data_IF_558943442840
#
_entry.id   IF_558943442840
#
_cell.length_a   1.000
_cell.length_b   1.000
_cell.length_c   1.000
_cell.angle_alpha   90.00
_cell.angle_beta   90.00
_cell.angle_gamma   90.00
#
_symmetry.space_group_name_H-M   'P 1'
#
loop_
_entity.id
_entity.type
_entity.pdbx_description
1 polymer ?
#
# COMPACT_ATOMS: atom_id res chain seq x y z
N UNK A 1 1.56 -39.08 -8.97
CA UNK A 1 1.25 -38.14 -10.22
C UNK A 1 0.15 -37.40 -9.81
N UNK A 2 0.63 -36.25 -9.31
CA UNK A 2 -0.72 -35.36 -7.95
C UNK A 2 -1.49 -34.91 -9.78
N UNK A 3 -3.08 -34.86 -9.25
CA UNK A 3 -3.56 -34.32 -10.16
C UNK A 3 -3.71 -32.57 -9.94
N UNK A 4 -3.04 -31.65 -11.26
CA UNK A 4 -2.10 -30.14 -11.05
C UNK A 4 -4.42 -29.91 -11.13
N UNK A 5 -4.19 -28.69 -10.49
CA UNK A 5 -5.56 -28.06 -10.70
C UNK A 5 -5.88 -27.14 -11.97
N UNK A 6 -7.05 -27.42 -12.54
CA UNK A 6 -7.16 -26.87 -13.77
C UNK A 6 -7.78 -25.78 -13.52
N UNK A 7 -7.31 -24.77 -13.43
CA UNK A 7 -7.38 -23.02 -13.19
C UNK A 7 -8.43 -22.79 -14.08
N UNK A 8 -8.21 -22.92 -15.55
CA UNK A 8 -9.35 -23.46 -17.25
C UNK A 8 -10.77 -23.81 -16.54
N UNK A 9 -11.03 -24.89 -15.65
CA UNK A 9 -11.87 -25.39 -15.28
C UNK A 9 -12.79 -24.49 -14.12
N UNK A 10 -11.96 -23.84 -13.21
CA UNK A 10 -12.43 -23.28 -12.02
C UNK A 10 -13.31 -22.26 -12.61
N UNK A 11 -12.60 -21.56 -13.84
CA UNK A 11 -12.90 -20.16 -14.26
C UNK A 11 -14.18 -20.41 -15.02
N UNK A 12 -14.73 -21.34 -15.54
CA UNK A 12 -16.10 -21.87 -16.56
C UNK A 12 -17.05 -21.61 -15.26
N UNK A 13 -16.58 -22.13 -13.97
CA UNK A 13 -18.13 -22.08 -13.04
C UNK A 13 -17.80 -20.39 -12.33
N UNK A 14 -17.02 -19.86 -12.50
CA UNK A 14 -17.30 -18.86 -11.72
C UNK A 14 -18.37 -17.63 -12.25
N UNK A 15 -19.50 -17.44 -10.88
CA UNK A 15 -20.26 -16.43 -11.36
C UNK A 15 -19.65 -15.41 -11.64
N UNK A 16 -20.32 -14.34 -13.04
CA UNK A 16 -19.88 -13.52 -13.74
C UNK A 16 -21.30 -12.97 -13.83
N UNK A 17 -21.40 -10.74 -13.89
CA UNK A 17 -22.87 -10.31 -14.26
C UNK A 17 -21.83 -9.10 -14.94
N UNK A 18 -22.49 -8.67 -15.79
CA UNK A 18 -22.27 -7.21 -16.23
C UNK A 18 -22.45 -6.39 -15.39
N UNK A 19 -21.19 -5.27 -15.78
CA UNK A 19 -21.43 -3.90 -14.78
C UNK A 19 -21.36 -3.16 -15.12
N UNK A 20 -22.15 -2.08 -15.51
CA UNK A 20 -21.61 -0.43 -16.24
C UNK A 20 -20.29 0.38 -15.32
N UNK A 21 -19.46 0.58 -16.14
CA UNK A 21 -18.34 1.47 -15.69
C UNK A 21 -18.37 2.81 -16.35
N UNK A 22 -18.04 3.68 -15.08
CA UNK A 22 -18.16 4.88 -15.86
C UNK A 22 -16.69 5.46 -16.52
N UNK A 23 -16.44 5.66 -17.44
CA UNK A 23 -15.07 6.50 -17.59
C UNK A 23 -14.76 7.50 -18.78
N UNK A 24 -14.09 8.62 -18.96
CA UNK A 24 -13.65 9.79 -19.31
C UNK A 24 -14.70 10.17 -20.50
N UNK A 25 -15.74 10.55 -20.02
CA UNK A 25 -16.64 10.93 -21.34
C UNK A 25 -17.53 9.56 -21.48
N UNK A 26 -17.53 8.24 -21.10
CA UNK A 26 -18.93 7.39 -21.48
C UNK A 26 -18.66 6.13 -20.64
N UNK A 27 -19.72 5.52 -20.43
CA UNK A 27 -20.17 4.28 -20.18
C UNK A 27 -19.85 3.23 -20.96
N UNK A 28 -19.08 1.83 -19.86
CA UNK A 28 -19.07 0.69 -20.74
C UNK A 28 -19.75 -0.13 -20.03
N UNK A 29 -20.01 -1.49 -20.45
CA UNK A 29 -20.20 -2.63 -20.07
C UNK A 29 -19.32 -3.73 -19.90
N UNK A 30 -18.82 -3.88 -18.77
CA UNK A 30 -18.27 -5.21 -18.47
C UNK A 30 -18.80 -6.31 -17.38
N UNK A 31 -18.23 -7.61 -18.42
CA UNK A 31 -18.10 -8.82 -17.70
C UNK A 31 -17.27 -9.11 -16.58
N UNK A 32 -17.50 -8.82 -15.38
CA UNK A 32 -16.79 -9.48 -14.42
C UNK A 32 -16.99 -10.70 -13.34
N UNK A 33 -16.31 -11.20 -12.31
CA UNK A 33 -16.56 -11.82 -11.14
C UNK A 33 -17.40 -10.61 -10.88
N UNK A 34 -18.73 -11.26 -10.05
CA UNK A 34 -19.69 -10.79 -9.13
C UNK A 34 -19.11 -9.95 -8.00
N UNK A 35 -18.01 -11.01 -7.32
CA UNK A 35 -17.31 -9.96 -5.98
C UNK A 35 -16.23 -9.42 -5.84
N UNK A 36 -16.25 -8.62 -7.58
CA UNK A 36 -15.46 -7.53 -7.66
C UNK A 36 -15.79 -6.14 -7.82
N UNK A 37 -15.03 -5.51 -7.15
CA UNK A 37 -15.81 -3.93 -7.01
C UNK A 37 -15.69 -3.32 -8.67
N UNK A 38 -16.10 -1.90 -8.59
CA UNK A 38 -16.03 -1.36 -10.07
C UNK A 38 -14.88 -0.65 -10.50
N UNK A 39 -13.96 -0.67 -8.84
CA UNK A 39 -12.26 0.20 -8.70
C UNK A 39 -11.52 -1.45 -9.10
N UNK A 40 -11.88 -2.20 -9.27
CA UNK A 40 -11.12 -3.70 -9.53
C UNK A 40 -11.29 -3.58 -10.53
N UNK A 41 -12.23 -3.83 -11.47
CA UNK A 41 -13.06 -4.03 -12.91
C UNK A 41 -12.39 -2.24 -13.56
N UNK A 42 -12.38 -1.46 -12.90
CA UNK A 42 -11.59 -0.55 -13.87
C UNK A 42 -9.81 -0.59 -14.41
N UNK A 43 -9.28 -0.71 -13.03
CA UNK A 43 -7.82 -1.40 -12.60
C UNK A 43 -7.79 -2.46 -13.95
N UNK A 44 -8.45 -3.07 -14.04
CA UNK A 44 -7.99 -4.31 -15.16
C UNK A 44 -8.12 -3.66 -16.69
N UNK A 45 -9.57 -3.41 -16.90
CA UNK A 45 -9.59 -2.31 -18.13
C UNK A 45 -8.31 -1.62 -18.58
N UNK A 46 -7.81 -0.24 -17.29
CA UNK A 46 -6.99 0.23 -17.66
C UNK A 46 -5.29 -0.45 -17.92
N UNK A 47 -5.33 -1.66 -16.68
CA UNK A 47 -4.06 -2.92 -17.52
C UNK A 47 -4.30 -3.27 -18.79
N UNK A 48 -5.55 -3.67 -19.25
CA UNK A 48 -5.35 -3.78 -20.68
C UNK A 48 -5.47 -2.75 -21.53
N UNK A 49 -5.60 -1.86 -21.61
CA UNK A 49 -5.46 -0.72 -22.54
C UNK A 49 -3.95 -0.22 -22.10
N UNK A 50 -3.20 -0.27 -20.73
CA UNK A 50 -1.86 -0.32 -21.10
C UNK A 50 -0.73 -1.18 -21.52
N UNK A 51 -1.53 -2.38 -21.98
CA UNK A 51 -0.85 -3.01 -22.43
C UNK A 51 -0.84 -3.91 -24.16
N UNK A 52 -1.85 -2.97 -24.59
CA UNK A 52 -2.29 -2.62 -26.13
C UNK A 52 -2.97 -3.76 -25.88
N UNK A 53 -3.96 -3.99 -24.86
CA UNK A 53 -4.84 -5.46 -25.37
C UNK A 53 -6.22 -5.37 -25.98
N UNK A 54 -6.72 -6.18 -26.55
CA UNK A 54 -8.48 -5.94 -26.74
C UNK A 54 -9.36 -5.07 -25.85
N UNK A 55 -10.22 -4.40 -26.45
CA UNK A 55 -10.97 -3.65 -25.67
C UNK A 55 -12.12 -3.82 -25.85
N UNK A 56 -12.86 -3.77 -26.78
CA UNK A 56 -13.95 -3.89 -27.97
C UNK A 56 -14.84 -4.82 -27.98
N UNK A 57 -14.28 -6.53 -27.58
CA UNK A 57 -15.28 -7.35 -26.97
C UNK A 57 -16.32 -7.06 -25.89
N UNK A 58 -17.00 -8.39 -26.27
CA UNK A 58 -17.96 -8.52 -24.89
C UNK A 58 -17.80 -8.75 -23.77
N UNK A 59 -16.81 -9.93 -23.91
CA UNK A 59 -16.10 -10.01 -22.48
C UNK A 59 -14.42 -10.15 -22.44
N UNK A 60 -14.67 -8.20 -22.62
CA UNK A 60 -13.56 -7.86 -22.67
C UNK A 60 -12.30 -8.29 -21.35
N UNK A 61 -12.53 -8.37 -19.97
CA UNK A 61 -11.15 -9.52 -19.34
C UNK A 61 -10.91 -10.27 -19.62
N UNK A 62 -11.64 -11.50 -20.17
CA UNK A 62 -11.35 -13.00 -20.97
C UNK A 62 -10.64 -12.40 -22.04
N UNK A 63 -10.98 -11.78 -22.76
CA UNK A 63 -10.53 -11.32 -24.27
C UNK A 63 -9.17 -10.78 -24.36
N UNK A 64 -8.40 -9.81 -22.86
CA UNK A 64 -7.16 -9.35 -22.72
C UNK A 64 -6.26 -10.32 -22.25
N UNK A 65 -7.03 -11.32 -21.01
CA UNK A 65 -6.93 -12.00 -20.34
C UNK A 65 -5.87 -13.46 -21.27
N UNK A 66 -6.35 -14.49 -22.41
CA UNK A 66 -6.21 -14.84 -23.57
C UNK A 66 -5.14 -14.28 -24.30
N UNK A 67 -5.66 -12.87 -25.02
CA UNK A 67 -4.68 -12.60 -25.54
C UNK A 67 -3.05 -11.88 -24.78
N UNK A 68 -3.02 -11.82 -23.47
CA UNK A 68 -1.84 -11.90 -22.54
C UNK A 68 -1.23 -13.14 -22.58
N UNK A 69 -2.23 -13.85 -22.07
CA UNK A 69 -1.33 -15.36 -21.93
C UNK A 69 -1.04 -15.86 -23.40
N UNK A 70 -2.00 -15.52 -24.56
CA UNK A 70 -1.03 -16.02 -25.91
C UNK A 70 0.37 -15.42 -26.37
N UNK A 71 0.58 -13.82 -25.64
CA UNK A 71 1.69 -13.71 -25.97
C UNK A 71 2.57 -14.02 -25.10
N UNK A 72 2.78 -14.78 -24.35
CA UNK A 72 3.88 -14.96 -23.06
C UNK A 72 3.76 -16.56 -23.28
N UNK A 73 2.89 -17.52 -23.75
CA UNK A 73 2.96 -18.91 -23.60
C UNK A 73 2.72 -19.25 -25.12
N UNK A 74 3.60 -20.33 -25.65
CA UNK A 74 2.75 -20.56 -27.19
C UNK A 74 1.80 -21.82 -26.48
N UNK A 75 2.03 -22.39 -25.97
CA UNK A 75 1.79 -23.77 -25.38
C UNK A 75 -0.30 -23.54 -25.45
N UNK A 76 -1.14 -24.19 -25.79
CA UNK A 76 -2.79 -23.68 -25.95
C UNK A 76 -2.82 -24.12 -24.94
N UNK A 77 -2.54 -25.22 -24.03
CA UNK A 77 -3.36 -25.23 -22.77
C UNK A 77 -2.56 -24.76 -21.79
N UNK A 78 -1.19 -24.34 -21.69
CA UNK A 78 -1.01 -23.91 -20.33
C UNK A 78 -1.27 -22.44 -20.74
N UNK A 79 -1.33 -21.49 -22.10
CA UNK A 79 -1.93 -20.28 -21.73
C UNK A 79 -3.74 -20.24 -21.58
N UNK A 80 -4.07 -21.46 -21.49
CA UNK A 80 -5.53 -21.47 -21.12
C UNK A 80 -5.72 -21.61 -19.78
N UNK A 81 -4.68 -21.94 -18.97
CA UNK A 81 -4.27 -22.29 -17.11
C UNK A 81 -4.26 -20.70 -16.95
N UNK A 82 -3.05 -19.94 -17.57
CA UNK A 82 -2.90 -19.01 -17.21
C UNK A 82 -3.56 -17.49 -17.68
N UNK A 83 -4.25 -17.55 -18.49
CA UNK A 83 -5.45 -16.44 -18.40
C UNK A 83 -6.49 -17.10 -17.96
N UNK A 84 -6.75 -18.03 -17.09
CA UNK A 84 -7.68 -18.37 -16.25
C UNK A 84 -7.58 -17.96 -14.60
N UNK A 85 -6.26 -18.08 -14.34
CA UNK A 85 -5.77 -17.32 -13.25
C UNK A 85 -6.07 -15.39 -13.15
N UNK A 86 -5.87 -14.69 -14.38
CA UNK A 86 -5.76 -13.19 -14.84
C UNK A 86 -7.59 -13.41 -14.38
N UNK A 87 -8.71 -14.30 -14.99
CA UNK A 87 -10.13 -13.94 -15.65
C UNK A 87 -10.14 -14.18 -13.76
N UNK A 88 -9.67 -14.99 -12.94
CA UNK A 88 -10.47 -15.68 -11.65
C UNK A 88 -9.84 -14.58 -10.56
N UNK A 89 -8.97 -13.30 -11.52
CA UNK A 89 -8.27 -12.44 -9.89
C UNK A 89 -7.22 -13.05 -8.87
N UNK A 90 -6.59 -14.43 -9.45
CA UNK A 90 -5.61 -14.92 -8.45
C UNK A 90 -4.78 -14.59 -8.50
N UNK A 91 -4.46 -13.93 -9.78
CA UNK A 91 -2.49 -13.45 -10.11
C UNK A 91 -2.83 -12.57 -11.51
N UNK A 92 -1.76 -11.33 -11.04
CA UNK A 92 -1.72 -10.36 -12.08
C UNK A 92 -0.20 -10.12 -12.28
N UNK A 93 0.02 -9.83 -13.56
CA UNK A 93 1.27 -9.16 -14.08
C UNK A 93 2.05 -7.74 -12.90
N UNK A 94 2.73 -7.61 -12.21
CA UNK A 94 3.05 -6.46 -11.01
C UNK A 94 4.60 -6.41 -11.44
N UNK A 95 4.92 -4.65 -11.07
CA UNK A 95 6.29 -4.75 -11.41
C UNK A 95 7.14 -5.38 -9.91
N UNK A 96 8.14 -5.59 -10.02
CA UNK A 96 8.61 -6.09 -9.00
C UNK A 96 9.30 -4.81 -7.97
N UNK A 97 9.46 -4.88 -6.79
CA UNK A 97 10.29 -3.48 -5.95
C UNK A 97 11.26 -3.25 -6.58
N UNK A 98 11.37 -2.14 -7.13
CA UNK A 98 13.12 -1.25 -7.06
C UNK A 98 13.23 -1.38 -6.49
N UNK A 99 15.32 -1.91 -6.14
CA UNK A 99 16.01 -1.22 -5.92
C UNK A 99 17.33 -0.83 -6.59
N UNK A 100 17.92 0.33 -6.47
CA UNK A 100 18.99 1.02 -6.30
C UNK A 100 20.28 0.46 -7.34
N UNK A 101 20.31 0.96 -8.56
CA UNK A 101 21.13 0.61 -9.34
C UNK A 101 22.89 0.76 -8.97
N UNK A 102 23.12 0.03 -8.00
CA UNK A 102 24.52 -0.24 -7.01
C UNK A 102 25.07 -1.57 -7.09
N UNK A 103 26.12 -1.47 -6.16
CA UNK A 103 26.85 -2.68 -6.11
C UNK A 103 25.99 -2.29 -4.28
N UNK A 104 25.68 -3.88 -3.98
CA UNK A 104 25.11 -3.90 -2.96
C UNK A 104 26.48 -3.65 -1.69
N UNK A 105 25.78 -2.88 -0.69
CA UNK A 105 26.36 -2.17 0.44
C UNK A 105 27.01 -2.91 1.76
N UNK A 106 28.17 -3.41 1.95
CA UNK A 106 28.53 -4.32 2.81
C UNK A 106 28.68 -3.46 4.25
N UNK A 107 27.53 -4.05 5.48
CA UNK A 107 27.55 -2.64 6.18
C UNK A 107 28.28 -3.25 7.47
N UNK A 108 29.22 -4.14 7.11
CA UNK A 108 30.87 -4.35 7.87
C UNK A 108 31.71 -3.36 7.33
N UNK A 109 31.74 -2.43 6.43
CA UNK A 109 32.74 -1.29 6.06
C UNK A 109 32.53 -0.39 6.43
N UNK A 110 33.16 0.34 7.63
CA UNK A 110 32.85 1.63 7.92
C UNK A 110 32.58 2.73 6.75
N UNK A 111 33.36 2.69 5.55
CA UNK A 111 32.68 3.69 5.00
C UNK A 111 31.37 3.41 4.49
N UNK A 112 30.67 2.29 4.12
CA UNK A 112 29.29 2.09 3.87
C UNK A 112 28.17 2.47 4.59
N UNK A 113 28.80 1.96 5.91
CA UNK A 113 27.94 2.56 6.94
C UNK A 113 27.62 4.32 7.31
N UNK A 114 29.38 4.81 6.98
CA UNK A 114 28.90 6.30 7.17
C UNK A 114 28.31 6.76 5.94
N UNK A 115 28.30 6.26 4.69
CA UNK A 115 27.46 6.70 3.88
C UNK A 115 25.69 6.43 3.70
N UNK A 116 25.26 5.43 4.45
CA UNK A 116 24.08 5.14 4.00
C UNK A 116 23.57 6.05 5.40
N UNK A 117 23.98 6.25 6.93
CA UNK A 117 23.54 7.29 7.25
C UNK A 117 23.37 8.75 7.10
N UNK A 118 24.45 9.13 6.18
CA UNK A 118 24.22 10.19 5.76
C UNK A 118 23.03 10.65 4.46
N UNK A 119 22.96 8.86 3.91
CA UNK A 119 21.90 9.10 3.14
C UNK A 119 20.68 9.21 3.37
N UNK A 120 20.10 8.24 4.60
CA UNK A 120 19.35 7.75 5.41
C UNK A 120 18.23 9.29 5.81
N UNK A 121 19.69 9.81 6.80
CA UNK A 121 19.06 11.63 7.04
C UNK A 121 19.16 12.93 6.07
N UNK A 122 19.26 12.02 4.31
CA UNK A 122 19.43 13.18 3.45
C UNK A 122 17.96 12.63 3.35
N UNK A 123 17.47 11.90 2.64
CA UNK A 123 16.09 11.27 2.58
C UNK A 123 14.86 11.29 3.64
N UNK A 124 15.44 11.38 5.17
CA UNK A 124 14.81 11.66 6.03
C UNK A 124 14.07 12.66 5.58
N UNK A 125 15.13 14.01 5.68
CA UNK A 125 14.93 15.45 5.07
C UNK A 125 13.98 15.90 4.62
N UNK A 126 14.34 15.21 3.04
CA UNK A 126 13.52 15.17 2.35
C UNK A 126 12.15 14.64 2.53
N UNK A 127 11.55 13.62 2.66
CA UNK A 127 10.32 13.38 3.55
C UNK A 127 9.68 13.92 4.23
N UNK A 128 10.83 14.84 5.29
CA UNK A 128 9.79 16.02 5.76
C UNK A 128 9.67 17.36 5.58
N UNK A 129 10.39 17.85 4.15
CA UNK A 129 10.15 18.76 3.85
C UNK A 129 9.24 19.39 3.28
N UNK A 130 8.14 18.43 3.10
CA UNK A 130 6.78 18.86 2.29
C UNK A 130 5.81 19.21 3.58
N UNK A 131 6.25 18.38 4.80
CA UNK A 131 5.01 18.67 5.75
C UNK A 131 5.73 20.09 6.30
N UNK A 132 7.03 20.45 6.63
CA UNK A 132 7.51 21.28 7.03
C UNK A 132 6.80 22.67 6.17
N UNK A 133 6.71 22.72 4.50
CA UNK A 133 6.30 23.84 3.74
C UNK A 133 4.99 23.77 4.47
N UNK A 134 4.53 22.97 4.07
CA UNK A 134 2.82 22.86 4.99
C UNK A 134 2.31 23.68 5.75
N UNK A 135 3.65 23.26 7.37
CA UNK A 135 2.97 24.02 8.36
C UNK A 135 3.37 25.27 8.25
N UNK A 136 4.27 25.73 7.89
CA UNK A 136 4.77 27.48 7.63
C UNK A 136 3.41 27.85 6.78
N UNK A 137 3.13 27.62 5.69
CA UNK A 137 2.44 27.93 4.91
C UNK A 137 0.65 28.17 5.83
N UNK A 138 0.22 27.19 6.43
CA UNK A 138 -0.75 27.00 7.12
C UNK A 138 -0.57 27.86 9.01
N UNK A 139 0.66 28.20 8.81
CA UNK A 139 0.90 28.79 10.33
C UNK A 139 0.70 30.91 10.00
N UNK A 140 1.37 30.77 8.49
CA UNK A 140 1.39 32.33 7.57
C UNK A 140 -0.54 32.17 7.62
N UNK A 141 -1.23 31.79 6.86
CA UNK A 141 -2.37 31.59 6.90
C UNK A 141 -3.25 32.24 8.31
N UNK A 142 -2.75 31.40 9.19
CA UNK A 142 -3.46 31.86 10.56
C UNK A 142 -2.62 33.06 11.18
N UNK A 143 -1.91 33.85 10.82
CA UNK A 143 -1.55 35.07 10.93
C UNK A 143 -2.34 36.47 10.31
N UNK A 144 -2.62 35.93 9.25
CA UNK A 144 -3.40 36.46 8.15
C UNK A 144 -4.78 36.39 8.68
N UNK A 145 -5.19 35.43 8.99
CA UNK A 145 -6.71 35.24 9.63
C UNK A 145 -7.07 35.95 10.93
N UNK A 146 -5.83 35.99 11.86
CA UNK A 146 -5.90 36.48 12.85
C UNK A 146 -6.00 38.41 12.84
N UNK A 147 -5.57 38.74 11.72
CA UNK A 147 -5.56 40.12 11.75
C UNK A 147 -7.31 40.35 11.08
N UNK A 148 -7.48 39.24 9.93
CA UNK A 148 -8.49 39.95 8.98
C UNK A 148 -9.98 39.29 9.81
N UNK A 149 -9.92 38.86 10.86
CA UNK A 149 -11.04 38.21 11.97
C UNK A 149 -10.65 39.77 13.14
N UNK A 150 -10.25 40.32 12.95
CA UNK A 150 -9.75 41.27 14.45
C UNK A 150 -11.17 42.64 14.00
N UNK A 151 -11.88 42.46 15.74
CA UNK A 151 -12.88 43.83 15.05
C UNK A 151 -12.37 44.88 16.06
N UNK A 152 -11.17 45.74 14.91
CA UNK A 152 -11.24 47.18 15.61
C UNK A 152 -9.92 47.63 14.58
N UNK A 153 -9.62 49.16 15.02
CA UNK A 153 -8.81 49.98 13.90
C UNK A 153 -7.75 49.32 13.56
N UNK A 154 -7.49 48.99 11.75
CA UNK A 154 -6.54 48.44 11.37
C UNK A 154 -4.84 48.47 11.77
N UNK A 155 -4.65 49.46 12.60
CA UNK A 155 -3.64 49.44 12.86
C UNK A 155 -3.18 49.46 14.21
N UNK A 156 -4.60 49.00 15.26
CA UNK A 156 -4.55 47.63 16.63
C UNK A 156 -4.61 46.62 16.30
N UNK A 157 -5.42 46.00 15.16
CA UNK A 157 -5.09 44.50 14.25
C UNK A 157 -4.43 44.04 13.79
N UNK A 158 -3.48 44.87 13.57
CA UNK A 158 -2.49 44.86 12.62
C UNK A 158 -0.82 44.98 13.51
N UNK A 159 -0.76 45.08 14.80
CA UNK A 159 -0.17 45.87 15.87
C UNK A 159 0.13 43.80 16.89
N UNK A 160 0.87 43.09 17.16
CA UNK A 160 0.52 42.49 18.13
C UNK A 160 0.91 42.73 19.34
N UNK A 161 1.23 43.73 19.80
CA UNK A 161 0.70 44.28 21.21
C UNK A 161 -0.40 44.60 21.94
N UNK A 162 -1.43 45.05 20.74
CA UNK A 162 -2.95 45.04 20.79
C UNK A 162 -3.70 44.05 20.45
N UNK A 163 -3.32 43.07 19.26
CA UNK A 163 -4.24 42.16 19.17
C UNK A 163 -3.29 40.51 19.54
N UNK A 164 -3.55 39.65 20.63
CA UNK A 164 -3.32 38.90 21.45
C UNK A 164 -3.59 37.58 20.30
N UNK A 165 -4.19 37.33 19.56
CA UNK A 165 -4.49 36.25 18.28
C UNK A 165 -3.55 36.52 17.26
N UNK A 166 -2.89 37.41 17.42
CA UNK A 166 -1.86 37.77 16.39
C UNK A 166 -0.15 37.40 16.75
N UNK A 167 -0.39 38.17 17.83
CA UNK A 167 0.91 37.83 18.63
C UNK A 167 1.29 35.93 19.02
N UNK A 168 0.39 35.29 19.26
CA UNK A 168 0.11 33.75 19.50
C UNK A 168 0.03 33.25 17.92
N UNK A 169 -0.22 33.51 16.72
CA UNK A 169 -0.23 33.44 15.73
C UNK A 169 1.64 33.52 15.27
N UNK A 170 1.90 34.63 15.18
CA UNK A 170 3.24 35.47 14.92
C UNK A 170 4.07 34.44 15.43
N UNK A 171 3.59 33.92 16.50
CA UNK A 171 4.82 33.10 17.59
C UNK A 171 5.40 31.85 16.97
N UNK A 172 4.04 31.16 16.44
CA UNK A 172 3.84 29.59 16.07
C UNK A 172 4.51 29.68 14.66
N UNK A 173 4.01 30.66 13.83
CA UNK A 173 4.71 30.85 12.65
C UNK A 173 6.02 31.24 12.89
N UNK A 174 7.01 31.74 13.49
CA UNK A 174 8.33 31.50 13.61
C UNK A 174 8.73 30.15 14.77
N UNK A 175 7.87 30.17 15.23
CA UNK A 175 8.12 28.67 15.69
C UNK A 175 8.11 27.03 14.66
N UNK A 176 7.10 27.66 13.46
CA UNK A 176 7.20 26.55 12.05
C UNK A 176 8.37 27.03 11.43
N UNK A 177 9.17 28.34 11.80
CA UNK A 177 10.16 28.06 10.64
C UNK A 177 10.07 29.89 9.64
N UNK A 178 8.50 30.25 9.98
CA UNK A 178 8.73 31.59 8.97
C UNK A 178 9.64 32.50 9.06
N UNK A 179 10.25 33.67 8.37
CA UNK A 179 10.60 34.61 8.64
C UNK A 179 10.07 35.69 8.81
N UNK A 180 10.68 36.75 9.71
CA UNK A 180 10.18 38.00 10.17
C UNK A 180 9.20 38.72 9.08
N UNK A 181 10.00 39.08 7.65
CA UNK A 181 9.30 39.52 6.33
C UNK A 181 8.25 38.23 5.87
N UNK A 182 8.26 37.82 6.44
CA UNK A 182 6.79 36.52 5.76
C UNK A 182 5.70 36.92 6.32
N UNK A 183 5.76 37.09 8.17
CA UNK A 183 5.01 37.34 9.05
C UNK A 183 4.30 38.95 8.61
N UNK A 184 5.16 39.76 8.59
CA UNK A 184 4.77 41.14 8.14
C UNK A 184 4.34 41.18 7.01
N UNK A 185 3.90 40.16 5.73
CA UNK A 185 3.32 40.13 4.21
C UNK A 185 2.39 39.47 4.81
N UNK A 186 2.18 38.43 5.81
CA UNK A 186 1.06 37.65 6.57
C UNK A 186 0.21 38.71 6.88
N UNK A 187 0.80 39.57 7.60
CA UNK A 187 -0.06 40.73 8.62
C UNK A 187 -0.61 41.19 7.41
N UNK A 188 0.58 42.20 6.67
CA UNK A 188 -0.64 43.11 5.53
C UNK A 188 -1.81 42.21 4.80
N UNK A 189 -1.96 40.62 4.71
CA UNK A 189 -2.72 40.02 4.04
C UNK A 189 -2.69 39.15 2.79
N UNK A 190 -1.06 38.85 2.34
CA UNK A 190 -0.37 38.41 1.28
C UNK A 190 -1.43 36.81 1.58
N UNK A 191 -1.52 36.31 0.41
CA UNK A 191 -1.69 34.88 0.46
C UNK A 191 -0.56 34.16 0.24
N UNK A 192 -0.46 33.38 1.06
CA UNK A 192 0.51 32.27 0.88
C UNK A 192 0.16 30.85 0.45
N UNK A 193 0.44 30.88 -0.97
CA UNK A 193 0.00 30.01 -1.72
C UNK A 193 1.53 28.81 -1.79
N UNK A 194 1.62 27.96 -1.18
CA UNK A 194 2.97 27.19 -0.45
C UNK A 194 2.62 25.81 -1.57
N UNK A 195 3.56 25.61 -3.23
CA UNK A 195 3.77 24.53 -3.52
C UNK A 195 4.89 23.62 -2.73
N UNK A 196 4.42 22.45 -1.71
CA UNK A 196 5.74 21.46 -1.58
C UNK A 196 6.57 21.01 -2.81
N UNK A 197 7.93 20.94 -3.25
CA UNK A 197 8.22 19.98 -4.10
C UNK A 197 7.81 18.51 -4.01
N UNK A 198 7.44 17.92 -4.80
CA UNK A 198 7.30 16.23 -4.46
C UNK A 198 8.74 15.13 -4.28
N UNK A 199 7.95 14.65 -3.29
CA UNK A 199 9.46 13.99 -2.57
C UNK A 199 9.69 12.82 -3.27
N UNK A 200 10.97 12.87 -3.96
CA UNK A 200 11.27 11.62 -5.14
C UNK A 200 10.91 10.47 -4.44
N UNK A 201 10.27 9.66 -5.12
CA UNK A 201 10.36 8.21 -5.01
C UNK A 201 11.51 7.70 -5.59
N UNK A 202 12.31 7.25 -4.42
CA UNK A 202 13.82 6.58 -4.40
C UNK A 202 13.91 5.13 -4.43
N UNK A 203 14.58 4.34 -4.83
CA UNK A 203 14.80 3.11 -4.55
C UNK A 203 15.68 2.72 -3.23
N UNK A 204 15.32 1.85 -2.60
CA UNK A 204 15.93 1.61 -1.67
C UNK A 204 17.31 0.31 -2.15
N UNK A 205 18.62 0.88 -1.41
CA UNK A 205 19.88 0.02 -1.47
C UNK A 205 19.48 -1.08 -1.08
N UNK A 206 20.81 -2.26 -1.83
CA UNK A 206 20.42 -3.55 -1.24
C UNK A 206 21.56 -3.25 -0.20
N UNK A 207 21.63 -4.13 0.88
CA UNK A 207 23.09 -4.14 1.76
C UNK A 207 23.39 -5.49 2.35
N UNK A 208 24.30 -5.56 2.09
CA UNK A 208 24.63 -7.40 3.02
C UNK A 208 25.20 -7.10 4.46
N UNK A 209 24.64 -7.43 5.36
CA UNK A 209 24.86 -8.05 6.68
C UNK A 209 25.09 -8.99 7.23
N UNK A 210 26.05 -9.40 8.35
CA UNK A 210 26.40 -10.66 8.99
C UNK A 210 25.27 -10.95 9.99
N UNK A 211 24.82 -12.30 9.50
CA UNK A 211 23.26 -12.39 10.31
C UNK A 211 23.93 -12.94 12.11
N UNK A 212 24.97 -12.85 12.40
CA UNK A 212 25.18 -12.78 13.85
C UNK A 212 25.32 -11.55 14.26
N UNK A 213 26.04 -10.80 13.67
CA UNK A 213 26.00 -9.59 13.86
C UNK A 213 24.94 -8.40 14.22
N UNK A 214 24.17 -9.10 13.34
CA UNK A 214 22.77 -8.59 13.65
C UNK A 214 21.62 -8.94 14.86
N UNK A 215 21.69 -10.49 14.83
CA UNK A 215 21.14 -11.04 15.54
C UNK A 215 21.77 -11.08 17.00
N UNK A 216 23.14 -10.28 17.29
CA UNK A 216 23.71 -9.84 18.63
C UNK A 216 23.14 -8.61 18.89
N UNK A 217 22.56 -7.71 17.53
CA UNK A 217 22.19 -6.40 18.36
C UNK A 217 23.36 -5.28 17.85
N UNK A 218 24.00 -5.78 17.50
CA UNK A 218 25.69 -4.66 17.06
C UNK A 218 25.18 -3.26 16.36
N UNK A 219 25.69 -2.38 16.78
CA UNK A 219 25.76 -1.09 15.72
C UNK A 219 24.92 -1.23 14.48
N UNK A 220 25.51 -2.52 13.70
CA UNK A 220 25.17 -2.24 12.39
C UNK A 220 23.61 -2.67 12.09
N UNK A 221 23.22 -3.02 13.34
CA UNK A 221 21.75 -4.05 13.51
C UNK A 221 20.92 -2.87 13.71
N UNK A 222 21.48 -1.41 14.63
CA UNK A 222 20.82 -0.57 14.61
C UNK A 222 20.49 0.64 13.15
N UNK A 223 21.87 0.70 12.57
CA UNK A 223 21.55 1.45 11.28
C UNK A 223 21.06 0.63 10.12
N UNK A 224 21.07 -0.59 10.25
CA UNK A 224 19.82 -1.59 9.13
C UNK A 224 18.67 -1.39 9.43
N UNK A 225 18.37 -1.38 10.83
CA UNK A 225 17.04 -1.18 11.15
C UNK A 225 16.52 0.25 10.84
N UNK A 226 17.25 1.26 10.90
CA UNK A 226 16.76 2.84 11.06
C UNK A 226 16.50 2.66 9.27
N UNK A 227 17.55 2.24 8.63
CA UNK A 227 17.50 2.66 6.74
C UNK A 227 16.54 1.44 6.72
N UNK A 228 15.90 0.56 6.97
CA UNK A 228 14.99 -0.32 6.71
C UNK A 228 13.52 0.64 7.07
N UNK A 229 13.21 0.78 8.37
CA UNK A 229 11.83 1.43 8.92
C UNK A 229 11.66 2.65 7.77
N UNK A 230 13.09 3.26 7.34
CA UNK A 230 12.73 4.50 6.32
C UNK A 230 12.14 4.37 5.09
N UNK A 231 12.40 2.67 4.80
CA UNK A 231 12.07 2.63 3.43
C UNK A 231 13.41 2.14 2.29
N UNK A 232 14.81 2.59 3.01
CA UNK A 232 15.64 3.12 2.05
C UNK A 232 16.65 2.22 2.10
N UNK A 233 16.29 0.68 2.59
CA UNK A 233 17.30 -0.44 2.63
C UNK A 233 16.57 -1.56 2.50
N UNK A 234 16.97 -2.29 1.75
CA UNK A 234 16.75 -3.79 1.42
C UNK A 234 18.29 -4.37 1.90
N UNK A 235 17.73 -5.60 3.14
CA UNK A 235 18.62 -6.26 4.29
C UNK A 235 18.73 -7.74 3.30
N UNK A 236 20.20 -7.77 2.99
CA UNK A 236 20.35 -9.36 2.94
C UNK A 236 21.16 -10.36 3.55
N UNK A 237 21.76 -11.37 4.04
CA UNK A 237 22.83 -12.05 4.19
C UNK A 237 23.64 -12.60 3.96
N UNK A 238 23.87 -12.29 2.75
CA UNK A 238 24.98 -12.76 1.67
C UNK A 238 25.00 -11.83 0.12
N UNK A 239 26.29 -12.07 -0.25
CA UNK A 239 26.32 -11.12 -1.72
C UNK A 239 25.36 -11.45 -2.75
N UNK A 240 25.03 -12.87 -2.88
CA UNK A 240 24.54 -13.66 -3.82
C UNK A 240 23.16 -13.45 -4.00
N UNK A 241 22.28 -13.29 -3.09
CA UNK A 241 21.04 -12.66 -2.10
C UNK A 241 20.56 -11.50 -2.67
N UNK A 242 21.73 -10.43 -2.47
CA UNK A 242 21.82 -9.08 -2.81
C UNK A 242 21.80 -9.15 -4.36
N UNK A 243 22.81 -9.87 -5.26
CA UNK A 243 22.52 -9.43 -6.53
C UNK A 243 21.25 -10.06 -7.28
N UNK A 244 21.05 -11.41 -6.52
CA UNK A 244 19.52 -12.06 -7.47
C UNK A 244 18.27 -11.12 -7.02
N UNK A 245 18.41 -10.39 -5.88
CA UNK A 245 17.84 -9.21 -5.10
C UNK A 245 17.45 -8.08 -6.49
N UNK A 246 18.54 -7.56 -6.56
CA UNK A 246 18.84 -6.60 -7.64
C UNK A 246 18.85 -7.15 -8.92
N UNK A 247 18.73 -7.94 -9.28
CA UNK A 247 18.40 -8.74 -10.58
C UNK A 247 16.84 -8.61 -10.90
N UNK A 248 16.45 -9.42 -10.13
CA UNK A 248 14.87 -9.62 -9.76
C UNK A 248 13.96 -7.97 -9.61
N UNK A 249 14.44 -7.18 -9.47
CA UNK A 249 13.92 -5.81 -9.32
C UNK A 249 14.24 -5.67 -10.52
N UNK A 250 14.38 -5.85 -11.90
CA UNK A 250 14.61 -5.55 -12.94
C UNK A 250 14.07 -6.33 -14.37
N UNK A 251 13.79 -7.70 -13.49
CA UNK A 251 13.09 -8.64 -14.34
C UNK A 251 11.14 -8.40 -14.24
N UNK A 252 10.59 -9.97 -14.11
CA UNK A 252 9.32 -9.71 -14.78
C UNK A 252 9.00 -10.14 -13.15
N UNK A 253 7.89 -9.49 -13.02
CA UNK A 253 7.21 -10.12 -11.53
C UNK A 253 5.51 -9.99 -11.85
N UNK A 254 5.14 -10.93 -10.49
CA UNK A 254 3.59 -11.07 -10.60
C UNK A 254 3.60 -11.14 -8.99
N UNK A 255 1.66 -10.51 -8.81
CA UNK A 255 1.16 -10.77 -7.94
C UNK A 255 0.20 -11.45 -7.76
N UNK A 256 0.05 -12.36 -6.54
CA UNK A 256 -0.77 -13.34 -6.16
C UNK A 256 -1.71 -13.11 -5.09
N UNK A 257 -3.20 -13.23 -5.18
CA UNK A 257 -3.92 -12.96 -4.35
C UNK A 257 -4.16 -14.51 -3.34
N UNK A 258 -3.49 -14.24 -2.16
CA UNK A 258 -3.68 -15.55 -1.28
C UNK A 258 -5.02 -15.58 -0.74
N UNK A 259 -5.64 -14.76 -0.54
CA UNK A 259 -7.08 -14.86 -0.13
C UNK A 259 -8.11 -15.13 -1.37
N UNK A 260 -7.96 -14.63 -2.41
CA UNK A 260 -9.14 -15.16 -3.36
C UNK A 260 -8.30 -16.72 -3.92
N UNK A 261 -7.05 -17.39 -3.65
CA UNK A 261 -6.88 -18.53 -3.91
C UNK A 261 -7.58 -19.50 -2.97
N UNK A 262 -7.35 -18.81 -1.53
CA UNK A 262 -8.07 -19.91 0.04
C UNK A 262 -9.14 -20.15 -0.51
N UNK A 263 -10.02 -18.98 -0.70
CA UNK A 263 -11.34 -18.91 -0.79
C UNK A 263 -12.51 -19.68 -1.80
N UNK A 264 -10.95 -19.98 -2.67
CA UNK A 264 -11.84 -20.78 -4.44
C UNK A 264 -11.53 -22.52 -4.04
N UNK A 265 -10.41 -22.54 -3.20
CA UNK A 265 -9.35 -24.11 -3.39
C UNK A 265 -9.69 -24.51 -1.63
N UNK A 266 -10.18 -23.85 -0.47
CA UNK A 266 -10.15 -23.93 0.52
C UNK A 266 -9.30 -25.02 1.24
N UNK A 267 -9.39 -26.34 1.56
CA UNK A 267 -7.76 -26.96 2.15
C UNK A 267 -7.04 -27.69 0.95
N UNK A 268 -7.27 -27.25 -0.30
CA UNK A 268 -6.57 -27.70 -1.11
C UNK A 268 -5.81 -26.22 -1.42
N UNK A 269 -5.11 -25.52 -0.47
CA UNK A 269 -4.84 -24.21 -0.90
C UNK A 269 -3.07 -24.16 -1.38
N UNK A 270 -2.40 -24.87 -0.26
CA UNK A 270 -1.26 -24.97 -0.52
C UNK A 270 -0.62 -25.72 -1.93
N UNK A 271 -1.47 -26.76 -2.18
CA UNK A 271 -1.39 -27.37 -3.73
C UNK A 271 -1.46 -26.17 -4.66
N UNK A 272 -2.84 -25.75 -4.29
CA UNK A 272 -3.09 -24.63 -5.24
C UNK A 272 -2.22 -23.17 -5.52
N UNK A 273 -1.48 -23.22 -4.48
CA UNK A 273 -0.57 -22.39 -4.66
C UNK A 273 1.01 -22.53 -5.26
N UNK A 274 1.32 -23.85 -4.59
CA UNK A 274 2.68 -24.15 -5.45
C UNK A 274 2.09 -24.51 -7.11
N UNK A 275 1.00 -25.06 -7.12
CA UNK A 275 1.14 -24.99 -8.43
C UNK A 275 0.69 -23.62 -9.38
N UNK A 276 0.17 -23.04 -8.73
CA UNK A 276 -0.26 -21.58 -9.50
C UNK A 276 1.48 -20.57 -9.79
N UNK A 277 2.32 -20.58 -8.38
CA UNK A 277 3.78 -20.56 -8.35
C UNK A 277 4.82 -21.06 -9.67
N UNK A 278 4.44 -22.11 -9.61
CA UNK A 278 5.21 -23.02 -10.86
C UNK A 278 4.65 -22.58 -12.28
N UNK A 279 3.24 -22.19 -12.28
CA UNK A 279 2.78 -21.84 -13.91
C UNK A 279 3.19 -20.82 -13.88
N UNK A 280 3.08 -19.56 -13.19
CA UNK A 280 3.71 -18.26 -13.38
C UNK A 280 5.20 -18.09 -13.28
N UNK A 281 5.98 -18.52 -12.61
CA UNK A 281 7.54 -18.64 -12.79
C UNK A 281 8.10 -19.42 -13.51
N UNK A 282 7.63 -20.29 -13.98
CA UNK A 282 7.67 -21.33 -15.64
C UNK A 282 7.75 -20.04 -17.10
N UNK A 283 6.39 -19.72 -17.27
CA UNK A 283 6.13 -18.56 -17.82
C UNK A 283 7.68 -17.14 -18.09
N UNK A 284 7.02 -16.58 -17.04
CA UNK A 284 8.07 -15.38 -16.76
C UNK A 284 9.62 -15.36 -16.45
N UNK A 285 10.58 -17.17 -16.28
CA UNK A 285 11.54 -16.60 -15.87
C UNK A 285 12.66 -16.97 -17.46
N UNK A 286 11.62 -17.58 -18.62
CA UNK A 286 12.26 -17.41 -19.68
C UNK A 286 13.74 -18.70 -19.97
N UNK A 287 13.05 -19.71 -19.98
CA UNK A 287 14.13 -21.23 -19.84
C UNK A 287 14.46 -20.87 -18.26
N UNK A 288 13.67 -20.28 -16.96
CA UNK A 288 14.75 -20.69 -15.75
C UNK A 288 15.55 -19.55 -15.39
N UNK A 289 16.11 -18.67 -16.26
CA UNK A 289 17.53 -17.96 -16.49
C UNK A 289 17.11 -17.00 -15.56
N UNK A 290 16.37 -16.21 -15.87
CA UNK A 290 16.26 -14.40 -15.37
C UNK A 290 15.12 -15.06 -14.07
N UNK A 291 15.52 -13.60 -13.42
CA UNK A 291 15.11 -13.90 -11.78
C UNK A 291 13.78 -13.34 -12.03
N UNK A 292 12.51 -13.74 -11.21
CA UNK A 292 11.49 -13.31 -11.31
C UNK A 292 11.17 -13.01 -9.96
N UNK A 293 9.89 -11.92 -9.73
CA UNK A 293 9.43 -11.28 -8.48
C UNK A 293 8.51 -12.23 -8.28
N UNK A 294 8.09 -13.02 -7.18
CA UNK A 294 6.72 -13.30 -6.99
C UNK A 294 6.31 -12.85 -5.83
N UNK A 295 5.12 -11.89 -5.44
CA UNK A 295 4.34 -11.10 -4.60
C UNK A 295 3.22 -11.64 -3.90
N UNK A 296 3.18 -12.27 -2.82
CA UNK A 296 1.70 -12.65 -2.19
C UNK A 296 0.90 -11.36 -1.49
N UNK A 297 -0.27 -11.03 -2.05
CA UNK A 297 -1.20 -9.72 -1.83
C UNK A 297 -2.07 -10.74 -0.58
N UNK A 298 -2.26 -10.01 0.12
CA UNK A 298 -3.28 -10.38 1.75
C UNK A 298 -2.19 -11.10 2.32
N UNK A 299 -0.90 -11.58 2.59
CA UNK A 299 -0.42 -12.27 3.17
C UNK A 299 -0.92 -12.59 4.98
N UNK A 300 -0.76 -11.11 5.31
CA UNK A 300 -1.20 -10.39 6.57
C UNK A 300 -2.18 -10.90 6.77
N UNK A 301 -3.47 -10.54 6.30
CA UNK A 301 -5.10 -11.54 5.66
C UNK A 301 -4.74 -12.82 6.19
N UNK A 302 -4.31 -13.76 5.27
CA UNK A 302 -4.19 -15.24 5.25
C UNK A 302 -3.99 -15.65 6.79
N UNK A 303 -2.59 -15.24 7.18
CA UNK A 303 -2.12 -15.39 8.17
C UNK A 303 -2.83 -15.32 9.57
N UNK A 304 -3.59 -13.90 9.78
CA UNK A 304 -4.20 -13.66 10.91
C UNK A 304 -5.88 -14.19 11.05
N UNK A 305 -6.23 -14.32 9.97
CA UNK A 305 -7.54 -15.30 9.55
C UNK A 305 -7.81 -16.83 10.08
N UNK A 306 -6.28 -17.50 9.73
CA UNK A 306 -5.93 -19.02 9.96
C UNK A 306 -5.84 -19.04 12.11
N UNK A 307 -5.28 -18.01 12.47
CA UNK A 307 -4.92 -17.73 13.87
C UNK A 307 -3.71 -18.48 14.25
N UNK A 308 -2.93 -18.49 13.67
CA UNK A 308 -1.37 -19.34 13.64
C UNK A 308 -1.00 -19.31 15.17
N UNK A 309 -0.97 -19.74 15.93
CA UNK A 309 0.04 -19.74 17.11
C UNK A 309 1.31 -18.98 17.55
N UNK A 310 2.22 -19.36 15.45
CA UNK A 310 3.44 -18.02 15.27
C UNK A 310 3.09 -17.75 13.77
N UNK A 311 2.54 -16.33 13.77
CA UNK A 311 2.03 -15.84 12.85
C UNK A 311 3.47 -15.87 11.44
N UNK A 312 5.02 -15.72 12.18
CA UNK A 312 5.99 -15.40 11.28
C UNK A 312 6.12 -16.66 10.79
N UNK A 313 6.38 -18.08 11.69
CA UNK A 313 6.56 -19.12 11.23
C UNK A 313 5.89 -19.67 9.95
N UNK A 314 4.31 -18.98 9.84
CA UNK A 314 3.85 -19.21 9.13
C UNK A 314 3.76 -18.63 7.65
N UNK A 315 4.06 -17.57 8.02
CA UNK A 315 4.20 -16.53 6.85
C UNK A 315 5.54 -16.96 6.22
N UNK A 316 6.68 -17.62 7.10
CA UNK A 316 7.71 -18.09 6.60
C UNK A 316 7.47 -19.26 5.80
N UNK A 317 6.88 -20.06 5.97
CA UNK A 317 6.09 -21.55 5.66
C UNK A 317 6.04 -21.17 3.88
N UNK A 318 4.80 -20.25 3.63
CA UNK A 318 4.19 -19.80 2.56
C UNK A 318 5.20 -19.38 1.86
N UNK A 319 6.20 -18.56 1.96
CA UNK A 319 7.22 -17.79 1.39
C UNK A 319 7.97 -18.77 0.78
N UNK A 320 8.55 -20.05 1.90
CA UNK A 320 9.10 -21.22 1.11
C UNK A 320 8.22 -22.37 0.28
N UNK A 321 7.23 -22.52 0.08
CA UNK A 321 6.02 -22.66 -0.71
C UNK A 321 6.07 -22.20 -1.63
N UNK A 322 6.32 -20.95 -1.85
CA UNK A 322 6.69 -20.24 -3.17
C UNK A 322 8.02 -20.29 -3.90
N UNK A 323 9.08 -20.13 -2.94
CA UNK A 323 10.37 -20.56 -3.36
C UNK A 323 10.73 -21.56 -3.91
N UNK A 324 10.19 -22.90 -3.25
CA UNK A 324 10.53 -24.49 -3.65
C UNK A 324 9.85 -24.32 -4.58
N UNK A 325 8.57 -23.98 -5.11
CA UNK A 325 7.64 -24.34 -6.37
C UNK A 325 7.98 -23.81 -7.68
N UNK A 326 9.26 -22.89 -7.32
CA UNK A 326 9.36 -22.13 -8.45
C UNK A 326 10.25 -22.62 -9.65
N UNK A 327 10.56 -23.03 -10.55
CA UNK A 327 11.50 -23.54 -11.45
C UNK A 327 12.70 -22.61 -11.70
N UNK A 328 13.48 -21.45 -10.89
CA UNK A 328 14.01 -20.73 -10.83
C UNK A 328 14.68 -19.93 -9.46
N UNK A 329 15.52 -19.04 -9.90
CA UNK A 329 16.08 -17.77 -9.14
C UNK A 329 14.33 -16.90 -8.36
N UNK A 330 14.11 -16.76 -7.50
CA UNK A 330 13.05 -15.64 -7.67
C UNK A 330 13.29 -14.98 -6.21
N UNK A 331 12.49 -13.22 -6.35
CA UNK A 331 12.40 -12.49 -5.28
C UNK A 331 11.08 -13.00 -4.63
N UNK A 332 10.55 -12.23 -3.38
CA UNK A 332 9.32 -12.21 -3.01
C UNK A 332 8.65 -10.81 -3.09
N UNK A 333 10.06 -10.08 -3.60
CA UNK A 333 9.43 -8.56 -3.52
C UNK A 333 8.63 -7.69 -4.52
N UNK A 334 7.51 -7.57 -4.14
CA UNK A 334 6.81 -7.08 -5.26
C UNK A 334 6.13 -6.06 -4.89
N UNK A 335 6.13 -4.89 -5.35
CA UNK A 335 5.40 -3.42 -4.59
C UNK A 335 4.91 -2.38 -6.23
N UNK A 336 3.51 -3.04 -6.34
CA UNK A 336 2.88 -2.28 -7.56
C UNK A 336 1.54 -2.20 -6.86
N UNK A 337 0.89 -0.82 -6.43
CA UNK A 337 -0.48 -0.51 -6.33
C UNK A 337 -1.67 -0.75 -7.48
N UNK A 338 -1.47 -0.81 -8.79
CA UNK A 338 -2.29 -1.33 -9.88
C UNK A 338 -2.00 -2.78 -9.91
N UNK A 339 -1.05 -3.54 -9.54
CA UNK A 339 -1.70 -5.16 -9.58
C UNK A 339 -2.19 -5.37 -7.81
N UNK A 340 -2.09 -4.63 -6.81
CA UNK A 340 -2.68 -4.57 -5.88
C UNK A 340 -4.18 -4.22 -5.69
N UNK A 341 -4.27 -3.36 -6.69
CA UNK A 341 -6.01 -2.86 -7.05
C UNK A 341 -6.70 -3.74 -8.09
N UNK A 342 -5.93 -4.55 -8.96
CA UNK A 342 -6.23 -5.31 -9.43
C UNK A 342 -7.01 -6.42 -8.98
N UNK A 343 -6.27 -6.82 -8.11
CA UNK A 343 -6.32 -8.05 -6.87
C UNK A 343 -7.55 -7.94 -6.12
N UNK A 344 -8.25 -6.46 -5.86
CA UNK A 344 -9.04 -6.02 -4.22
C UNK A 344 -8.25 -6.42 -3.37
N UNK A 345 -6.53 -6.34 -3.81
CA UNK A 345 -5.63 -6.23 -2.23
C UNK A 345 -5.42 -4.53 -1.62
N UNK A 346 -5.51 -4.72 -0.41
CA UNK A 346 -4.82 -3.66 -0.09
C UNK A 346 -4.09 -3.75 1.30
N UNK A 347 -3.13 -2.31 1.53
CA UNK A 347 -2.27 -2.73 2.32
C UNK A 347 -2.67 -3.04 3.58
N UNK A 348 -2.12 -4.35 4.86
CA UNK A 348 -2.58 -4.47 6.43
C UNK A 348 -2.42 -3.15 6.86
N UNK A 349 -4.54 -3.62 7.90
CA UNK A 349 -4.47 -1.70 8.68
C UNK A 349 -5.78 -2.54 9.12
N UNK A 350 -5.90 -1.64 10.24
CA UNK A 350 -7.41 -2.25 10.92
C UNK A 350 -8.84 -2.00 10.38
N UNK A 351 -8.51 -1.26 9.27
CA UNK A 351 -9.64 -0.57 8.25
C UNK A 351 -9.23 -0.85 6.55
N UNK A 352 -10.52 -1.25 6.48
CA UNK A 352 -10.42 -2.16 5.22
C UNK A 352 -12.09 -0.93 4.26
N UNK A 353 -11.36 -0.97 3.01
CA UNK A 353 -12.39 -0.27 2.25
C UNK A 353 -13.54 -1.80 1.54
N UNK A 354 -14.77 -1.11 1.46
CA UNK A 354 -15.57 -2.00 0.42
C UNK A 354 -16.43 -1.30 -0.11
N UNK A 355 -16.98 -1.86 -1.86
CA UNK A 355 -18.12 -1.12 -2.73
C UNK A 355 -19.11 -2.01 -1.59
N UNK A 356 -20.47 -1.40 -1.59
CA UNK A 356 -21.68 -1.42 -1.50
C UNK A 356 -22.47 -2.09 -2.59
N UNK A 357 -23.59 -3.06 -2.67
CA UNK A 357 -24.14 -3.18 -4.12
C UNK A 357 -24.76 -2.25 -5.09
N UNK A 358 -24.92 -0.78 -4.00
CA UNK A 358 -24.99 0.23 -5.08
C UNK A 358 -24.37 1.57 -5.55
N UNK A 359 -22.90 0.74 -5.06
CA UNK A 359 -21.39 1.60 -5.55
C UNK A 359 -20.98 2.33 -4.67
N UNK A 360 -21.27 2.38 -3.46
CA UNK A 360 -20.54 3.52 -2.40
C UNK A 360 -19.48 2.76 -1.81
N UNK A 361 -18.51 3.52 -2.11
CA UNK A 361 -16.88 3.18 -0.98
C UNK A 361 -17.33 3.36 0.26
N UNK A 362 -17.39 2.51 1.39
CA UNK A 362 -17.54 2.69 2.77
C UNK A 362 -16.27 1.64 3.18
N UNK A 363 -15.89 2.45 4.67
CA UNK A 363 -15.10 2.21 5.54
C UNK A 363 -15.62 0.71 6.46
N UNK A 364 -14.61 -0.61 6.55
CA UNK A 364 -15.11 -1.88 7.16
C UNK A 364 -13.90 -2.03 8.35
N UNK A 365 -14.44 -2.44 8.98
CA UNK A 365 -13.23 -3.50 10.26
C UNK A 365 -12.50 -4.48 8.80
N UNK A 366 -11.18 -4.94 8.96
CA UNK A 366 -11.02 -5.58 7.92
C UNK A 366 -11.23 -6.88 8.34
N UNK A 367 -12.09 -8.23 7.43
CA UNK A 367 -12.54 -9.37 7.84
C UNK A 367 -11.45 -10.03 8.65
N UNK A 368 -10.24 -10.06 8.22
CA UNK A 368 -9.49 -11.14 8.76
C UNK A 368 -8.97 -11.03 9.84
N UNK A 369 -9.04 -9.44 10.36
CA UNK A 369 -9.17 -9.27 12.16
C UNK A 369 -9.92 -9.25 12.19
N UNK A 370 -11.37 -8.93 11.90
CA UNK A 370 -12.90 -9.32 12.67
C UNK A 370 -12.49 -10.84 12.83
N UNK A 371 -12.31 -11.83 12.29
CA UNK A 371 -12.09 -13.49 12.15
C UNK A 371 -11.06 -13.30 13.35
N UNK A 372 -10.41 -12.75 13.46
CA UNK A 372 -8.82 -12.90 14.75
C UNK A 372 -9.58 -12.74 16.51
N UNK A 373 -10.31 -11.79 15.63
CA UNK A 373 -11.28 -10.83 17.13
C UNK A 373 -11.94 -12.24 17.83
N UNK A 374 -12.56 -12.86 16.63
CA UNK A 374 -13.72 -13.69 17.27
C UNK A 374 -13.61 -14.69 17.65
N UNK A 375 -11.98 -15.13 17.45
CA UNK A 375 -11.37 -16.42 17.37
C UNK A 375 -10.86 -16.18 18.95
N UNK A 376 -10.45 -15.14 18.77
CA UNK A 376 -9.66 -14.91 20.53
C UNK A 376 -11.21 -14.15 21.51
N UNK A 377 -12.38 -14.75 20.86
CA UNK A 377 -13.72 -14.36 22.04
C UNK A 377 -13.35 -12.78 22.29
N UNK A 378 -13.05 -11.91 21.47
CA UNK A 378 -13.78 -10.90 21.37
C UNK A 378 -14.40 -10.28 21.02
N UNK A 379 -14.91 -8.95 21.31
CA UNK A 379 -16.21 -8.06 20.64
C UNK A 379 -15.93 -7.86 19.15
N UNK A 380 -15.85 -8.00 18.08
CA UNK A 380 -15.89 -7.35 16.89
C UNK A 380 -17.13 -6.20 16.79
N UNK A 381 -17.85 -6.29 17.51
CA UNK A 381 -18.83 -4.64 17.52
C UNK A 381 -18.52 -3.85 17.76
N UNK A 382 -17.42 -4.21 18.85
CA UNK A 382 -17.05 -2.94 20.06
C UNK A 382 -15.96 -2.58 19.03
N UNK A 383 -14.94 -3.52 18.43
CA UNK A 383 -13.89 -3.01 17.80
C UNK A 383 -14.28 -2.33 16.71
N UNK A 384 -15.50 -2.57 15.99
CA UNK A 384 -15.91 -1.65 14.94
C UNK A 384 -16.22 -0.59 15.49
N UNK A 385 -17.03 -0.51 16.30
CA UNK A 385 -17.43 0.91 17.26
C UNK A 385 -16.10 1.47 17.59
N UNK A 386 -15.04 1.32 17.61
CA UNK A 386 -14.33 2.07 18.29
C UNK A 386 -12.95 2.14 17.06
N UNK A 387 -13.40 1.48 15.98
CA UNK A 387 -12.00 2.27 15.03
C UNK A 387 -13.76 3.61 13.68
N UNK A 388 -14.37 2.74 13.97
CA UNK A 388 -15.67 3.70 13.10
C UNK A 388 -16.00 5.35 14.20
N UNK A 389 -15.86 4.86 15.00
CA UNK A 389 -16.73 6.33 15.93
C UNK A 389 -18.17 5.48 15.79
N UNK A 390 -19.49 6.22 16.84
CA UNK A 390 -20.71 5.39 16.75
C UNK A 390 -21.55 6.63 16.19
N UNK A 391 -21.16 7.63 15.10
CA UNK A 391 -21.87 8.82 14.44
C UNK A 391 -22.39 9.60 15.33
N UNK A 392 -22.31 9.81 16.11
CA UNK A 392 -22.67 10.39 17.42
C UNK A 392 -21.49 10.85 18.58
N UNK A 393 -21.11 12.18 19.61
CA UNK A 393 -19.98 11.76 20.19
C UNK A 393 -20.39 11.65 21.28
N UNK A 394 -21.54 11.00 22.10
CA UNK A 394 -21.71 9.91 23.16
C UNK A 394 -20.85 9.09 23.38
N UNK A 395 -19.69 9.31 24.35
CA UNK A 395 -19.06 8.09 25.03
C UNK A 395 -17.90 7.98 23.16
N UNK A 396 -17.68 9.22 22.54
CA UNK A 396 -16.69 8.74 22.27
C UNK A 396 -15.15 9.57 22.53
N UNK A 397 -13.68 7.75 22.19
CA UNK A 397 -13.01 8.50 22.16
C UNK A 397 -11.79 9.46 22.10
N UNK A 398 -11.76 10.84 23.09
CA UNK A 398 -11.40 11.90 22.81
C UNK A 398 -11.86 13.14 23.09
N UNK A 399 -13.11 13.42 21.76
CA UNK A 399 -14.05 14.50 22.04
C UNK A 399 -15.43 13.61 22.34
N UNK A 400 -15.32 13.74 23.33
CA UNK A 400 -17.22 13.56 23.93
C UNK A 400 -17.91 14.73 24.38
N UNK A 401 -19.06 14.13 24.93
CA UNK A 401 -20.19 15.65 25.27
C UNK A 401 -19.74 15.94 26.95
N UNK A 402 -19.13 15.01 27.57
CA UNK A 402 -18.40 15.50 28.45
C UNK A 402 -16.84 16.01 28.55
N UNK A 403 -16.18 16.10 27.16
CA UNK A 403 -15.04 16.86 27.43
C UNK A 403 -15.25 17.55 26.74
N UNK A 404 -16.22 18.17 25.82
CA UNK A 404 -17.13 19.46 25.06
C UNK A 404 -17.45 20.13 26.64
N UNK A 405 -18.46 19.43 27.28
CA UNK A 405 -18.55 20.51 28.52
C UNK A 405 -18.06 21.07 29.60
N UNK A 406 -16.32 20.23 29.65
CA UNK A 406 -15.45 20.80 30.63
C UNK A 406 -14.86 22.58 29.45
N UNK A 407 -15.02 22.04 27.83
CA UNK A 407 -14.96 23.41 27.41
C UNK A 407 -15.58 24.68 27.40
N UNK A 408 -16.96 24.05 27.51
CA UNK A 408 -17.83 25.24 27.80
C UNK A 408 -19.26 25.32 26.63
N UNK A 409 -19.08 23.92 25.84
CA UNK A 409 -19.86 23.87 25.35
C UNK A 409 -21.90 23.29 26.53
N UNK A 410 -22.92 24.10 26.30
CA UNK A 410 -23.86 23.77 26.57
C UNK A 410 -24.92 22.43 26.16
N UNK A 411 -25.65 21.89 26.79
CA UNK A 411 -26.80 21.02 26.91
C UNK A 411 -27.29 21.14 25.14
N UNK A 412 -27.76 22.43 24.96
CA UNK A 412 -28.31 22.41 24.17
C UNK A 412 -27.54 22.55 22.61
N UNK A 413 -26.14 23.15 22.14
CA UNK A 413 -25.18 22.71 21.69
C UNK A 413 -24.90 21.24 21.20
N UNK A 414 -24.92 20.52 22.40
CA UNK A 414 -24.66 18.81 22.26
C UNK A 414 -26.09 18.23 22.11
N UNK A 415 -27.16 18.69 21.78
CA UNK A 415 -28.17 17.86 21.31
C UNK A 415 -28.34 18.12 19.74
N UNK A 416 -27.76 19.36 19.03
CA UNK A 416 -27.98 19.67 17.54
C UNK A 416 -27.04 18.62 16.88
#
# INVERSE_FOLDING_TARGET
MRPQPRFAVLATAVRRSVREIERAGRLIEVLTPEDWSDARTEAWVDWAAAQDLPLDGEDLISEASRTFAARHCPDEGVAAELAATLRLGLATPASPQSVAASDALILSDPAAARWLKAETARRRAQRLSAGAVAAVAAALAAVSEAVSRCEGPRGDCADPAHNPALARAALTARRAGASDADILRAVEGESFEAAPLPVPVVAPYAAVADRDLIASGAPEALLAAEGALDGDLVLTFDPESAELTAEAARGAGVLISLTALRDLTGEAFEAALADLTALWADVLSNDGTVPVSIGMADLGDVVLAEGATDPLARAAALGRLVTESACGPISLFVEDREAKLRLGASPLTALDCFETADGEVVNRLRPALASAIAAAAGDVESAERHLLGRRTLVGAPGVDHAALRTHGFTDVELEG
#
